data_IF_244016854033
#
_entry.id   IF_244016854033
#
_cell.length_a   1.000
_cell.length_b   1.000
_cell.length_c   1.000
_cell.angle_alpha   90.00
_cell.angle_beta   90.00
_cell.angle_gamma   90.00
#
_symmetry.space_group_name_H-M   'P 1'
#
loop_
_entity.id
_entity.type
_entity.pdbx_description
1 polymer ?
#
# COMPACT_ATOMS: atom_id res chain seq x y z
N UNK A 1 -10.74 28.93 54.79
CA UNK A 1 -10.76 27.36 54.93
C UNK A 1 -11.59 26.85 53.74
N UNK A 2 -10.53 26.59 52.59
CA UNK A 2 -9.41 26.13 52.09
C UNK A 2 -9.58 25.91 50.71
N UNK A 3 -9.04 27.01 49.79
CA UNK A 3 -9.04 26.77 48.20
C UNK A 3 -7.81 25.09 47.49
N UNK A 4 -8.23 24.55 48.88
CA UNK A 4 -7.64 23.09 48.31
C UNK A 4 -7.92 21.49 47.87
N UNK A 5 -9.29 21.43 47.88
CA UNK A 5 -10.00 20.65 47.24
C UNK A 5 -10.09 20.56 46.02
N UNK A 6 -10.16 21.72 44.78
CA UNK A 6 -10.18 21.60 43.56
C UNK A 6 -8.83 20.96 42.69
N UNK A 7 -7.95 21.09 43.38
CA UNK A 7 -6.37 20.71 42.80
C UNK A 7 -6.15 19.48 42.75
N UNK A 8 -6.86 18.58 43.46
CA UNK A 8 -6.89 16.93 43.83
C UNK A 8 -7.94 16.30 42.98
N UNK A 9 -9.11 16.96 43.09
CA UNK A 9 -9.86 16.34 41.77
C UNK A 9 -8.53 16.14 40.36
N UNK A 10 -8.53 17.37 40.05
CA UNK A 10 -8.13 17.19 38.83
C UNK A 10 -6.22 16.35 38.44
N UNK A 11 -5.65 16.24 40.02
CA UNK A 11 -4.73 15.14 39.61
C UNK A 11 -5.53 13.87 39.88
N UNK A 12 -6.38 13.32 40.13
CA UNK A 12 -6.84 11.53 40.42
C UNK A 12 -7.30 11.81 39.09
N UNK A 13 -7.97 12.67 38.17
CA UNK A 13 -8.30 12.30 36.75
C UNK A 13 -7.65 12.14 36.20
N UNK A 14 -6.56 12.61 35.96
CA UNK A 14 -5.12 12.67 35.28
C UNK A 14 -4.11 11.29 35.68
N UNK A 15 -4.48 10.69 36.71
CA UNK A 15 -3.73 9.21 37.02
C UNK A 15 -4.75 8.11 36.12
N UNK A 16 -6.33 8.57 36.08
CA UNK A 16 -7.24 7.27 35.62
C UNK A 16 -7.26 6.97 34.17
N UNK A 17 -6.71 7.96 33.34
CA UNK A 17 -6.52 7.42 31.82
C UNK A 17 -4.97 7.03 31.62
N UNK A 18 -5.64 5.43 31.17
CA UNK A 18 -4.11 5.13 30.15
C UNK A 18 -3.51 6.10 28.92
N UNK A 19 -2.12 6.32 28.65
CA UNK A 19 -1.72 7.12 27.63
C UNK A 19 -2.30 6.29 26.16
N UNK A 20 -2.93 6.79 25.87
CA UNK A 20 -3.43 6.18 24.56
C UNK A 20 -2.67 7.33 23.65
N UNK A 21 -1.79 7.43 23.59
CA UNK A 21 -0.82 8.20 22.70
C UNK A 21 -0.59 7.47 21.59
N UNK A 22 -0.69 7.59 20.42
CA UNK A 22 -0.36 6.88 18.98
C UNK A 22 1.15 6.77 19.49
N UNK A 23 0.87 5.24 19.60
CA UNK A 23 2.67 4.32 19.26
C UNK A 23 2.88 5.43 18.25
N UNK A 24 4.36 5.83 18.78
CA UNK A 24 5.11 6.36 17.32
C UNK A 24 4.98 5.82 16.28
N UNK A 25 4.42 5.49 15.11
CA UNK A 25 4.63 4.45 14.35
C UNK A 25 5.90 4.75 13.69
N UNK A 26 7.35 4.04 14.09
CA UNK A 26 8.27 3.99 13.20
C UNK A 26 7.64 3.69 11.64
N UNK A 27 7.66 4.55 10.86
CA UNK A 27 6.96 4.35 9.47
C UNK A 27 8.22 3.77 8.70
N UNK A 28 8.44 2.30 8.49
CA UNK A 28 9.08 1.36 7.80
C UNK A 28 8.54 1.78 6.42
N UNK A 29 9.34 2.76 6.29
CA UNK A 29 9.63 2.96 4.88
C UNK A 29 10.55 2.00 3.96
N UNK A 30 9.94 0.52 4.08
CA UNK A 30 10.47 0.31 3.05
C UNK A 30 10.21 0.20 2.01
N UNK A 31 11.14 0.54 1.38
CA UNK A 31 11.69 1.50 0.02
C UNK A 31 10.42 1.25 -1.03
N UNK A 32 9.24 1.58 -1.07
CA UNK A 32 8.47 1.00 -1.81
C UNK A 32 8.96 1.84 -3.03
N UNK A 33 9.81 1.04 -4.05
CA UNK A 33 10.00 1.31 -5.39
C UNK A 33 8.57 1.93 -5.72
N UNK A 34 8.60 3.13 -5.86
CA UNK A 34 7.50 3.44 -6.97
C UNK A 34 6.94 2.90 -8.19
N UNK A 35 6.49 2.15 -8.56
CA UNK A 35 6.25 1.32 -9.73
C UNK A 35 5.49 2.81 -10.10
N UNK A 36 6.36 3.04 -11.03
CA UNK A 36 5.67 4.45 -11.64
C UNK A 36 5.74 3.75 -13.24
N UNK A 37 3.94 3.12 -12.99
CA UNK A 37 3.32 2.58 -14.09
C UNK A 37 3.56 3.00 -15.02
N UNK A 38 3.80 3.37 -16.26
CA UNK A 38 4.27 3.98 -17.55
C UNK A 38 3.13 3.66 -17.83
N UNK A 39 2.52 5.19 -18.02
CA UNK A 39 1.24 5.65 -19.20
C UNK A 39 1.22 4.43 -20.36
N UNK A 40 2.48 4.24 -20.89
CA UNK A 40 1.98 3.64 -22.11
C UNK A 40 1.76 1.91 -21.88
N UNK A 41 2.16 1.88 -20.78
CA UNK A 41 1.53 0.11 -20.46
C UNK A 41 0.46 0.05 -19.65
N UNK A 42 0.08 1.22 -18.72
CA UNK A 42 -1.54 1.08 -18.22
C UNK A 42 -2.64 0.39 -18.78
N UNK A 43 -3.15 0.99 -19.98
CA UNK A 43 -4.12 -0.18 -20.86
C UNK A 43 -3.51 -1.55 -21.05
N UNK A 44 -3.06 -2.22 -21.04
CA UNK A 44 -2.51 -3.62 -20.81
C UNK A 44 -3.32 -4.36 -19.97
N UNK A 45 -2.05 -3.61 -18.79
CA UNK A 45 -2.85 -3.60 -16.96
C UNK A 45 -4.28 -3.55 -16.87
N UNK A 46 -4.95 -2.74 -17.20
CA UNK A 46 -6.33 -2.59 -17.34
C UNK A 46 -6.97 -3.45 -17.76
N UNK A 47 -6.55 -4.00 -19.68
CA UNK A 47 -7.09 -4.97 -20.45
C UNK A 47 -7.15 -6.60 -19.41
N UNK A 48 -5.68 -6.69 -18.37
CA UNK A 48 -5.93 -7.72 -17.80
C UNK A 48 -6.27 -7.98 -16.36
N UNK A 49 -6.80 -6.63 -16.17
CA UNK A 49 -7.83 -6.73 -14.78
C UNK A 49 -9.05 -7.03 -15.36
N UNK A 50 -10.17 -6.74 -16.57
CA UNK A 50 -11.16 -6.41 -16.83
C UNK A 50 -11.14 -8.12 -17.54
N UNK A 51 -10.12 -8.71 -18.15
CA UNK A 51 -10.18 -9.80 -18.53
C UNK A 51 -10.21 -11.07 -16.58
N UNK A 52 -9.31 -10.82 -16.12
CA UNK A 52 -9.52 -11.72 -14.23
C UNK A 52 -10.84 -11.53 -14.25
N UNK A 53 -11.34 -10.21 -14.33
CA UNK A 53 -12.89 -10.31 -13.67
C UNK A 53 -14.02 -11.03 -14.64
N UNK A 54 -13.64 -10.76 -15.85
CA UNK A 54 -14.88 -11.91 -16.89
C UNK A 54 -14.46 -12.69 -16.65
N UNK A 55 -13.27 -13.27 -16.50
CA UNK A 55 -13.26 -15.00 -16.55
C UNK A 55 -12.85 -15.56 -15.31
N UNK A 56 -13.22 -14.56 -14.47
CA UNK A 56 -12.85 -15.07 -12.99
C UNK A 56 -12.04 -15.49 -12.80
N UNK A 57 -10.60 -15.54 -13.40
CA UNK A 57 -9.34 -16.16 -13.27
C UNK A 57 -8.31 -16.00 -11.79
N UNK A 58 -7.77 -17.25 -11.47
CA UNK A 58 -6.88 -17.07 -10.11
C UNK A 58 -6.05 -16.24 -10.16
N UNK A 59 -5.77 -15.39 -8.96
CA UNK A 59 -4.58 -14.77 -8.85
C UNK A 59 -2.99 -14.95 -9.26
N UNK A 60 -3.32 -16.30 -8.87
CA UNK A 60 -1.60 -17.38 -9.43
C UNK A 60 -1.56 -17.09 -10.94
N UNK A 61 -2.58 -17.32 -11.66
CA UNK A 61 -2.89 -17.17 -12.95
C UNK A 61 -2.43 -15.71 -13.68
N UNK A 62 -2.91 -14.80 -13.01
CA UNK A 62 -2.86 -13.44 -13.23
C UNK A 62 -1.39 -12.73 -13.06
N UNK A 63 -0.62 -13.35 -12.07
CA UNK A 63 0.94 -13.51 -11.87
C UNK A 63 1.44 -13.98 -12.81
N UNK A 64 1.24 -15.42 -13.70
CA UNK A 64 1.70 -15.91 -14.74
C UNK A 64 1.48 -15.11 -15.89
N UNK A 65 0.45 -14.58 -16.17
CA UNK A 65 0.19 -14.28 -17.26
C UNK A 65 0.73 -12.65 -17.09
N UNK A 66 1.18 -11.94 -16.50
CA UNK A 66 1.48 -10.80 -16.15
C UNK A 66 3.30 -11.17 -16.38
N UNK A 67 3.86 -12.20 -16.28
CA UNK A 67 5.27 -12.27 -16.40
C UNK A 67 5.80 -12.81 -17.94
N UNK A 68 4.76 -13.56 -18.47
CA UNK A 68 4.44 -14.21 -19.91
C UNK A 68 4.57 -12.53 -20.50
N UNK A 69 3.57 -11.61 -20.10
CA UNK A 69 3.32 -10.63 -21.08
C UNK A 69 4.70 -9.37 -21.13
N UNK A 70 4.99 -9.79 -19.91
CA UNK A 70 6.59 -8.77 -19.97
C UNK A 70 7.67 -9.54 -20.43
N UNK A 71 7.72 -11.01 -20.37
CA UNK A 71 8.79 -11.47 -21.40
C UNK A 71 8.51 -11.43 -23.35
N UNK A 72 7.45 -11.21 -23.35
CA UNK A 72 6.71 -10.81 -24.73
C UNK A 72 7.25 -9.34 -25.42
N UNK A 73 6.96 -8.44 -24.54
CA UNK A 73 7.31 -7.03 -24.24
C UNK A 73 8.53 -7.02 -24.56
N UNK A 74 9.51 -7.78 -23.63
CA UNK A 74 11.22 -7.59 -24.14
C UNK A 74 11.35 -8.37 -24.84
N UNK A 75 10.88 -9.21 -25.24
CA UNK A 75 11.15 -9.35 -26.62
C UNK A 75 11.03 -9.04 -28.18
N UNK A 76 9.86 -8.12 -28.09
CA UNK A 76 9.37 -7.41 -29.17
C UNK A 76 9.94 -6.17 -29.44
N UNK A 77 10.49 -5.87 -28.07
CA UNK A 77 10.22 -4.08 -28.18
C UNK A 77 11.50 -3.59 -27.50
N UNK A 78 12.29 -4.63 -27.09
CA UNK A 78 13.62 -4.19 -26.51
C UNK A 78 13.82 -3.55 -25.19
N UNK A 79 15.21 -2.76 -24.90
CA UNK A 79 15.06 -2.00 -23.04
C UNK A 79 13.62 -1.06 -23.11
N UNK A 80 12.43 -1.21 -23.99
CA UNK A 80 11.56 -0.03 -23.73
C UNK A 80 10.47 -0.67 -22.97
N UNK A 81 10.56 -1.77 -22.26
CA UNK A 81 9.50 -2.29 -21.72
C UNK A 81 10.15 -3.65 -20.39
N UNK A 82 11.54 -2.85 -20.22
CA UNK A 82 11.63 -3.80 -19.15
C UNK A 82 11.40 -2.61 -17.90
N UNK A 83 10.87 -1.62 -17.80
CA UNK A 83 10.15 -1.12 -16.81
C UNK A 83 8.65 -1.63 -16.91
N UNK A 84 7.92 -2.57 -17.75
CA UNK A 84 6.73 -3.02 -16.98
C UNK A 84 7.14 -4.05 -16.29
N UNK A 85 6.02 -4.30 -15.17
CA UNK A 85 5.87 -4.88 -14.12
C UNK A 85 6.06 -6.25 -14.28
#
# INVERSE_FOLDING_TARGET
MSEDESELDDLLISEIFEDYSPLKYELYQDEKEEVTIDDQFAWILLWIMNFRIRFNVPETAIVSLIKFIKLVLTEIGSDKFNRFP
#
